data_IF_179744304831
#
_entry.id   IF_179744304831
#
_cell.length_a   1.000
_cell.length_b   1.000
_cell.length_c   1.000
_cell.angle_alpha   90.00
_cell.angle_beta   90.00
_cell.angle_gamma   90.00
#
_symmetry.space_group_name_H-M   'P 1'
#
loop_
_entity.id
_entity.type
_entity.pdbx_description
1 polymer ?
#
# COMPACT_ATOMS: atom_id res chain seq x y z
N UNK A 1 8.88 -12.68 -8.16
CA UNK A 1 8.78 -12.52 -9.67
C UNK A 1 10.31 -11.70 -9.93
N UNK A 2 10.64 -10.71 -9.38
CA UNK A 2 12.08 -10.17 -9.62
C UNK A 2 12.88 -11.24 -10.13
N UNK A 3 13.20 -12.03 -9.38
CA UNK A 3 14.54 -12.73 -10.44
C UNK A 3 14.53 -13.34 -11.70
N UNK A 4 12.88 -12.92 -11.56
CA UNK A 4 12.24 -13.58 -13.23
C UNK A 4 13.10 -12.22 -14.29
N UNK A 5 13.24 -10.80 -13.80
CA UNK A 5 13.27 -9.43 -14.84
C UNK A 5 15.30 -8.72 -13.69
N UNK A 6 15.73 -9.64 -14.39
CA UNK A 6 16.97 -8.84 -14.08
C UNK A 6 17.31 -7.49 -14.73
N UNK A 7 16.25 -7.03 -15.24
CA UNK A 7 16.80 -5.63 -15.81
C UNK A 7 15.61 -4.50 -15.47
N UNK A 8 15.11 -5.00 -14.55
CA UNK A 8 13.92 -3.95 -14.26
C UNK A 8 14.11 -3.20 -12.78
N UNK A 9 13.67 -2.34 -12.51
CA UNK A 9 13.48 -2.13 -11.05
C UNK A 9 12.41 -2.27 -10.17
N UNK A 10 12.37 -3.30 -9.42
CA UNK A 10 10.87 -3.97 -9.04
C UNK A 10 10.49 -3.34 -7.78
N UNK A 11 9.32 -2.47 -7.71
CA UNK A 11 8.19 -2.08 -6.22
C UNK A 11 7.64 -3.01 -6.36
N UNK A 12 7.01 -3.65 -4.67
CA UNK A 12 5.46 -3.85 -4.25
C UNK A 12 5.01 -2.94 -3.78
N UNK A 13 3.36 -2.89 -4.42
CA UNK A 13 2.47 -2.18 -3.66
C UNK A 13 1.21 -2.28 -3.97
N UNK A 14 0.03 -1.61 -3.53
CA UNK A 14 -0.81 -1.90 -3.70
C UNK A 14 -1.81 -3.18 -3.27
N UNK A 15 -0.55 -4.23 -3.22
CA UNK A 15 -0.87 -5.17 -2.44
C UNK A 15 -1.64 -5.43 -1.07
N UNK A 16 -1.92 -4.45 -0.51
CA UNK A 16 -1.98 -4.34 1.16
C UNK A 16 -3.44 -3.74 1.22
N UNK A 17 -4.04 -3.67 0.72
CA UNK A 17 -5.90 -2.99 0.10
C UNK A 17 -6.28 -3.95 -0.54
N UNK A 18 -8.20 -3.80 -0.40
CA UNK A 18 -8.94 -4.77 -0.96
C UNK A 18 -8.64 -3.47 -2.70
N UNK A 19 -9.22 -3.89 -3.63
CA UNK A 19 -9.38 -2.82 -5.06
C UNK A 19 -10.63 -1.89 -4.73
N UNK A 20 -11.74 -2.50 -3.22
CA UNK A 20 -13.10 -1.41 -3.42
C UNK A 20 -12.95 -0.24 -2.89
N UNK A 21 -11.74 0.09 -2.08
CA UNK A 21 -11.14 1.14 -1.59
C UNK A 21 -10.70 2.37 -2.76
N UNK A 22 -9.92 2.19 -3.55
CA UNK A 22 -9.37 3.22 -4.23
C UNK A 22 -9.92 4.07 -5.06
N UNK A 23 -11.57 3.54 -5.23
CA UNK A 23 -12.78 5.30 -5.45
C UNK A 23 -12.74 6.24 -4.49
N UNK A 24 -13.15 5.26 -3.34
CA UNK A 24 -13.65 5.93 -2.10
C UNK A 24 -12.64 6.78 -1.64
N UNK A 25 -10.88 6.51 -1.81
CA UNK A 25 -10.04 7.04 -1.11
C UNK A 25 -9.58 8.24 -2.18
N UNK A 26 -9.68 7.61 -3.34
CA UNK A 26 -9.81 8.92 -4.55
C UNK A 26 -10.14 9.86 -4.49
N UNK A 27 -12.05 10.22 -3.97
CA UNK A 27 -12.54 11.01 -4.09
C UNK A 27 -12.71 11.79 -2.57
N UNK A 28 -12.11 11.39 -1.72
CA UNK A 28 -11.93 11.51 0.04
C UNK A 28 -10.87 12.03 -0.18
N UNK A 29 -9.92 12.35 -1.21
CA UNK A 29 -8.78 12.81 -1.17
C UNK A 29 -8.34 14.23 -0.95
N UNK A 30 -9.09 15.21 -1.24
CA UNK A 30 -8.95 16.50 -1.19
C UNK A 30 -9.97 17.29 -0.23
N UNK A 31 -10.32 16.22 0.64
CA UNK A 31 -11.60 16.59 1.82
C UNK A 31 -11.09 16.00 3.22
N UNK A 32 -10.55 15.37 2.95
CA UNK A 32 -9.53 14.74 4.45
C UNK A 32 -7.95 14.72 4.14
N UNK A 33 -7.48 15.50 5.18
CA UNK A 33 -6.47 15.31 5.64
C UNK A 33 -5.45 14.15 6.16
N UNK A 34 -6.20 13.39 6.78
CA UNK A 34 -6.02 11.87 7.45
C UNK A 34 -6.30 10.86 6.04
N UNK A 35 -4.97 10.63 5.52
CA UNK A 35 -5.26 9.48 4.34
C UNK A 35 -4.97 8.39 5.12
N UNK A 36 -5.81 7.59 4.30
CA UNK A 36 -5.18 5.71 4.59
C UNK A 36 -3.90 5.85 4.53
N UNK A 37 -3.10 4.42 5.18
CA UNK A 37 -1.62 4.09 4.60
C UNK A 37 -1.65 2.87 3.63
N UNK A 38 -0.51 3.54 2.78
CA UNK A 38 -0.37 2.28 1.51
C UNK A 38 1.29 1.64 1.82
N UNK A 39 1.52 0.58 2.36
CA UNK A 39 2.70 0.06 2.34
C UNK A 39 3.57 -0.24 0.98
N UNK A 40 4.56 0.20 0.56
CA UNK A 40 5.71 -0.32 -0.30
C UNK A 40 7.05 -0.49 -0.15
N UNK A 41 7.55 -1.46 -0.94
CA UNK A 41 8.97 -1.46 -0.65
C UNK A 41 9.51 -1.87 -2.16
N UNK A 42 11.07 -1.51 -2.57
CA UNK A 42 12.05 -1.77 -3.29
C UNK A 42 13.22 -1.62 -3.36
N UNK A 43 13.96 -2.13 -3.87
CA UNK A 43 15.15 -1.96 -3.58
C UNK A 43 15.57 -1.00 -5.01
N UNK A 44 15.19 -0.25 -5.59
CA UNK A 44 15.77 1.37 -6.31
C UNK A 44 15.40 2.43 -5.64
N UNK A 45 15.24 3.43 -5.06
CA UNK A 45 15.10 4.43 -4.64
C UNK A 45 14.45 5.45 -5.63
N UNK A 46 14.73 5.17 -7.12
CA UNK A 46 13.94 6.29 -8.10
C UNK A 46 12.64 5.54 -8.55
N UNK A 47 12.89 4.30 -8.69
CA UNK A 47 11.48 3.21 -8.80
C UNK A 47 10.56 3.56 -7.62
N UNK A 48 11.06 3.54 -6.41
CA UNK A 48 10.02 3.39 -5.14
C UNK A 48 9.86 5.20 -4.98
N UNK A 49 10.21 6.11 -5.89
CA UNK A 49 9.70 7.54 -6.03
C UNK A 49 8.48 7.68 -6.88
N UNK A 50 8.72 7.19 -8.10
CA UNK A 50 7.85 6.80 -9.00
C UNK A 50 6.10 6.04 -8.08
N UNK A 51 6.50 5.04 -7.66
CA UNK A 51 5.14 4.21 -7.19
C UNK A 51 4.85 5.28 -5.79
N UNK A 52 5.37 5.97 -5.18
CA UNK A 52 5.14 6.86 -3.98
C UNK A 52 4.15 7.88 -4.47
N UNK A 53 4.75 8.43 -5.66
CA UNK A 53 3.90 9.47 -6.31
C UNK A 53 2.15 8.98 -6.73
N UNK A 54 2.40 7.80 -7.73
CA UNK A 54 0.89 7.11 -7.79
C UNK A 54 0.36 6.90 -6.66
N UNK A 55 1.05 6.29 -5.50
CA UNK A 55 0.38 6.02 -3.96
C UNK A 55 -0.93 7.57 -4.00
N UNK A 56 0.43 8.75 -3.85
CA UNK A 56 -0.10 9.53 -3.41
C UNK A 56 -1.82 10.62 -4.37
N UNK A 57 -1.34 9.98 -5.62
CA UNK A 57 -1.70 10.70 -6.53
C UNK A 57 -3.61 9.83 -6.77
N UNK A 58 -3.43 8.32 -5.78
CA UNK A 58 -4.33 8.06 -5.66
C UNK A 58 -5.28 8.38 -4.60
N UNK A 59 -4.28 9.06 -3.47
CA UNK A 59 -4.91 9.50 -2.22
C UNK A 59 -4.70 8.77 -0.78
N UNK A 60 -3.59 8.00 -0.74
CA UNK A 60 -2.93 7.66 -0.21
C UNK A 60 -2.19 8.08 0.40
N UNK A 61 -0.96 7.57 1.85
CA UNK A 61 -0.15 7.93 2.48
C UNK A 61 1.16 6.94 2.06
N UNK A 62 2.27 7.09 1.83
CA UNK A 62 2.82 6.46 1.23
C UNK A 62 4.01 5.58 2.43
N UNK A 63 3.75 4.45 2.34
CA UNK A 63 4.40 4.29 3.71
C UNK A 63 6.01 3.45 3.31
N UNK A 64 7.13 3.79 3.10
CA UNK A 64 8.43 3.26 2.82
C UNK A 64 8.73 2.04 3.85
N UNK A 65 8.35 0.32 3.29
CA UNK A 65 8.21 -0.55 4.28
C UNK A 65 10.32 -0.70 4.03
N UNK A 66 10.83 0.00 3.54
CA UNK A 66 12.42 -0.49 2.65
C UNK A 66 12.67 -1.12 1.47
N UNK A 67 13.39 -2.12 1.63
CA UNK A 67 14.26 -3.03 0.36
C UNK A 67 13.39 -4.05 0.27
N UNK A 68 12.97 -4.83 -1.01
CA UNK A 68 12.17 -5.70 -1.60
C UNK A 68 11.85 -6.63 -1.05
N UNK A 69 13.04 -7.33 -0.54
CA UNK A 69 12.88 -8.71 0.71
C UNK A 69 11.92 -8.22 1.49
N UNK A 70 11.73 -7.08 2.03
CA UNK A 70 10.34 -6.87 2.88
C UNK A 70 9.07 -7.45 2.33
N UNK A 71 8.95 -7.55 1.05
CA UNK A 71 7.56 -8.28 0.64
C UNK A 71 6.80 -9.12 1.33
N UNK A 72 8.03 -9.84 1.49
CA UNK A 72 7.73 -11.15 2.57
C UNK A 72 6.66 -11.13 3.61
N UNK A 73 6.98 -9.91 4.10
CA UNK A 73 5.59 -9.57 5.38
C UNK A 73 4.67 -8.68 5.10
N UNK A 74 4.36 -8.31 3.52
CA UNK A 74 3.76 -7.21 3.40
C UNK A 74 2.66 -8.66 2.73
N UNK A 75 3.14 -9.59 2.32
CA UNK A 75 1.88 -10.94 1.92
C UNK A 75 1.13 -11.68 3.06
N UNK A 76 1.52 -11.38 3.82
CA UNK A 76 0.55 -12.26 4.95
C UNK A 76 -0.38 -11.16 5.44
N UNK A 77 0.54 -9.67 5.40
CA UNK A 77 -0.22 -8.63 6.44
C UNK A 77 -1.87 -8.49 4.79
N UNK A 78 -1.01 -8.76 3.86
CA UNK A 78 -2.06 -8.47 2.63
C UNK A 78 -3.35 -9.52 2.55
N UNK A 79 -2.85 -10.77 3.54
CA UNK A 79 -4.36 -12.23 3.54
C UNK A 79 -4.85 -11.68 4.52
N UNK A 80 -4.03 -11.10 6.13
CA UNK A 80 -4.85 -10.47 7.08
C UNK A 80 -6.17 -9.67 6.22
N UNK A 81 -5.47 -8.50 5.65
CA UNK A 81 -6.66 -7.72 4.94
C UNK A 81 -7.81 -8.24 4.27
N UNK A 82 -7.58 -9.00 3.51
CA UNK A 82 -8.48 -9.83 2.91
C UNK A 82 -9.32 -10.75 3.40
N UNK A 83 -9.22 -11.21 4.80
CA UNK A 83 -9.48 -11.72 5.83
C UNK A 83 -10.56 -11.06 6.22
N UNK A 84 -10.29 -9.53 6.80
CA UNK A 84 -11.06 -8.50 7.26
C UNK A 84 -12.72 -7.99 6.52
N UNK A 85 -12.11 -7.99 4.75
CA UNK A 85 -12.58 -7.29 3.64
C UNK A 85 -13.50 -8.68 3.02
N UNK A 86 -13.24 -10.28 3.66
CA UNK A 86 -14.65 -10.80 2.58
C UNK A 86 -14.82 -11.79 3.33
N UNK A 87 -14.71 -12.11 4.79
CA UNK A 87 -15.13 -13.20 5.28
C UNK A 87 -15.63 -12.23 6.64
N UNK A 88 -15.35 -10.69 6.92
CA UNK A 88 -16.21 -10.05 8.18
C UNK A 88 -17.66 -9.72 7.41
N UNK A 89 -18.24 -9.02 8.49
CA UNK A 89 -19.82 -8.42 8.10
C UNK A 89 -19.57 -7.35 7.72
N UNK A 90 -18.20 -6.49 7.66
CA UNK A 90 -18.19 -4.76 7.44
C UNK A 90 -17.97 -4.81 6.05
N UNK A 91 -17.43 -5.57 5.01
CA UNK A 91 -17.52 -5.39 3.46
C UNK A 91 -15.88 -5.37 3.32
N UNK A 92 -15.45 -5.14 1.76
CA UNK A 92 -14.54 -4.61 1.49
C UNK A 92 -13.84 -3.25 1.32
N UNK A 93 -14.60 -2.15 1.97
CA UNK A 93 -14.41 -0.97 1.87
C UNK A 93 -13.82 -0.80 3.40
N UNK A 94 -12.29 -1.30 2.93
CA UNK A 94 -11.72 -1.53 5.02
C UNK A 94 -9.86 -1.11 4.37
N UNK A 95 -9.65 0.13 5.08
CA UNK A 95 -8.38 0.65 4.69
C UNK A 95 -8.18 0.74 6.20
N UNK A 96 -6.38 1.21 6.58
CA UNK A 96 -5.98 0.73 7.70
C UNK A 96 -4.66 2.38 7.50
N UNK A 97 -3.97 2.70 8.51
CA UNK A 97 -3.06 3.74 9.18
C UNK A 97 -2.07 3.42 9.99
N UNK A 98 -1.21 4.04 9.63
CA UNK A 98 0.28 3.46 10.30
C UNK A 98 0.75 4.94 11.18
N UNK A 99 0.85 4.86 12.23
CA UNK A 99 0.92 6.60 12.75
C UNK A 99 2.14 6.32 13.75
N UNK A 100 3.15 6.89 14.05
CA UNK A 100 4.57 7.18 15.26
C UNK A 100 3.80 7.81 16.38
N UNK A 101 3.63 7.22 17.44
CA UNK A 101 2.89 7.86 18.54
C UNK A 101 4.34 8.49 19.65
N UNK A 102 4.36 9.63 19.94
CA UNK A 102 5.85 10.20 20.61
C UNK A 102 6.64 10.92 20.01
N UNK A 103 6.59 11.00 18.51
CA UNK A 103 7.55 11.94 17.80
C UNK A 103 6.70 13.33 17.93
#
# INVERSE_FOLDING_TARGET
MAKKVRKAEVVSAFSTVPSEVLFDVFDAKRRTRRRPSLMYCGDDQDAKDVAASLIRDVGFEPVDAGPLRIARYLEPFSLAMAQLAYEGDEGPEIAYRIEHLGK
#
